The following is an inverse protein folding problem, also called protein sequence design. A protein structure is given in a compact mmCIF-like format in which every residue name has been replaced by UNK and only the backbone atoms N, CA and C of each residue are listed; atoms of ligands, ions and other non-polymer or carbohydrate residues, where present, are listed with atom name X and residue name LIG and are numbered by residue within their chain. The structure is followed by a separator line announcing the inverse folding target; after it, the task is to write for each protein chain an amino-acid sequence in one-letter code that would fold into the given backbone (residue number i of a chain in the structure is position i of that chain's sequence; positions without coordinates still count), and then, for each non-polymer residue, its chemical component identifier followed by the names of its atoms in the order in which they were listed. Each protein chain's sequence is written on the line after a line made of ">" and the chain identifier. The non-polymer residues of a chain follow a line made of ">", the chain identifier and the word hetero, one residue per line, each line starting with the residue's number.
data_IF_379174777325
#
_entry.id   IF_379174777325
#
_cell.length_a   1.000
_cell.length_b   1.000
_cell.length_c   1.000
_cell.angle_alpha   90.00
_cell.angle_beta   90.00
_cell.angle_gamma   90.00
#
_symmetry.space_group_name_H-M   'P 1'
#
loop_
_entity.id
_entity.type
_entity.pdbx_description
1 polymer ?
#
# COMPACT_ATOMS: atom_id res chain seq x y z
N UNK A 1 21.63 -1.61 7.36
CA UNK A 1 21.09 -3.07 5.77
C UNK A 1 19.83 -2.89 5.79
N UNK A 2 19.27 -2.13 4.72
CA UNK A 2 17.71 -2.12 5.18
C UNK A 2 17.15 -3.41 4.42
N UNK A 3 16.22 -3.78 5.68
CA UNK A 3 15.72 -5.32 5.08
C UNK A 3 14.05 -4.66 3.99
N UNK A 4 14.45 -5.34 3.12
CA UNK A 4 13.32 -4.76 2.03
C UNK A 4 12.93 -6.16 1.14
N UNK A 5 11.92 -6.41 1.61
CA UNK A 5 10.90 -7.49 1.16
C UNK A 5 10.24 -6.94 0.33
N UNK A 6 9.45 -7.76 -1.12
CA UNK A 6 8.49 -7.31 -1.90
C UNK A 6 7.47 -8.61 -2.45
N UNK A 7 6.48 -8.12 -3.05
CA UNK A 7 5.80 -9.52 -4.19
C UNK A 7 5.44 -8.61 -4.89
N UNK A 8 5.69 -9.29 -6.35
CA UNK A 8 5.17 -8.27 -7.67
C UNK A 8 3.37 -9.13 -7.64
N UNK A 9 2.97 -8.20 -8.03
CA UNK A 9 0.95 -8.34 -8.18
C UNK A 9 0.70 -8.59 -10.01
N UNK A 10 0.59 -9.51 -10.17
CA UNK A 10 -0.17 -10.12 -11.38
C UNK A 10 -1.12 -10.44 -11.32
N UNK A 11 -1.52 -11.64 -10.40
CA UNK A 11 -3.14 -12.43 -10.23
C UNK A 11 -3.00 -12.32 -8.64
N UNK A 12 -4.66 -12.24 -8.70
CA UNK A 12 -5.61 -11.88 -7.46
C UNK A 12 -4.83 -12.83 -6.19
N UNK A 13 -4.18 -13.85 -6.54
CA UNK A 13 -3.17 -14.57 -5.90
C UNK A 13 -2.03 -13.75 -5.00
N UNK A 14 -1.75 -13.05 -5.62
CA UNK A 14 0.03 -12.31 -5.42
C UNK A 14 -0.41 -10.99 -4.39
N UNK A 15 -1.79 -10.73 -4.18
CA UNK A 15 -2.39 -10.04 -3.07
C UNK A 15 -2.53 -10.63 -1.97
N UNK A 16 -2.79 -12.06 -1.56
CA UNK A 16 -2.68 -12.82 -0.53
C UNK A 16 -1.52 -12.73 -0.39
N UNK A 17 -0.50 -13.10 -0.88
CA UNK A 17 0.96 -13.01 -0.60
C UNK A 17 1.32 -11.58 -0.39
N UNK A 18 1.06 -10.83 -1.03
CA UNK A 18 1.61 -9.64 -0.56
C UNK A 18 0.66 -8.92 0.99
N UNK A 19 -0.04 -9.23 1.51
CA UNK A 19 -1.05 -9.07 2.56
C UNK A 19 0.16 -9.79 3.72
N UNK A 20 -0.16 -11.47 3.57
CA UNK A 20 0.60 -12.43 4.44
C UNK A 20 2.33 -11.75 4.91
N UNK A 21 2.84 -11.17 3.60
CA UNK A 21 3.74 -10.57 4.08
C UNK A 21 4.06 -9.51 4.90
N UNK A 22 3.49 -8.72 4.33
CA UNK A 22 2.99 -7.65 5.73
C UNK A 22 2.66 -7.61 6.89
N UNK A 23 1.85 -8.77 6.57
CA UNK A 23 1.31 -9.36 8.68
C UNK A 23 2.77 -9.61 8.94
N UNK A 24 3.76 -10.52 8.46
CA UNK A 24 4.84 -10.96 8.84
C UNK A 24 6.05 -10.06 9.33
N UNK A 25 6.12 -8.92 8.35
CA UNK A 25 7.07 -7.68 8.72
C UNK A 25 6.22 -6.54 9.49
N UNK A 26 5.03 -6.66 10.26
CA UNK A 26 4.48 -5.53 10.67
C UNK A 26 5.07 -6.21 12.19
N UNK A 27 4.14 -8.06 12.62
CA UNK A 27 4.99 -8.74 13.55
C UNK A 27 6.33 -8.41 14.10
N UNK A 28 7.03 -8.50 12.79
CA UNK A 28 8.77 -8.79 13.06
C UNK A 28 9.04 -7.32 14.08
N UNK A 29 8.49 -6.01 13.17
CA UNK A 29 8.80 -4.67 13.29
C UNK A 29 8.34 -4.18 15.21
N UNK A 30 7.52 -5.24 15.24
CA UNK A 30 6.94 -5.50 16.88
C UNK A 30 5.25 -4.44 17.14
N UNK A 31 4.59 -4.43 16.04
CA UNK A 31 3.28 -3.72 15.55
C UNK A 31 2.61 -4.50 16.51
N UNK A 32 1.02 -4.30 17.34
CA UNK A 32 -0.07 -4.44 18.03
C UNK A 32 -0.93 -5.66 16.74
N UNK A 33 -1.69 -6.05 16.88
CA UNK A 33 -2.58 -6.72 16.25
C UNK A 33 -3.48 -5.57 15.65
N UNK A 34 -3.99 -4.65 16.36
CA UNK A 34 -4.81 -3.27 15.40
C UNK A 34 -3.88 -2.88 14.40
N UNK A 35 -3.16 -2.85 14.67
CA UNK A 35 -1.67 -1.77 13.65
C UNK A 35 -1.44 -2.83 12.09
N UNK A 36 -1.33 -4.18 12.96
CA UNK A 36 -1.07 -5.30 11.97
C UNK A 36 -2.77 -5.24 10.78
N UNK A 37 -3.42 -5.68 11.43
CA UNK A 37 -4.94 -4.99 10.50
C UNK A 37 -5.04 -4.04 9.56
N UNK A 38 -4.49 -3.22 9.95
CA UNK A 38 -4.63 -1.94 9.18
C UNK A 38 -3.33 -1.72 7.74
N UNK A 39 -2.04 -2.33 8.61
CA UNK A 39 -1.41 -2.34 7.59
C UNK A 39 -1.71 -3.52 6.66
N UNK A 40 -2.29 -4.80 6.92
CA UNK A 40 -2.62 -5.27 5.56
C UNK A 40 -3.76 -5.69 5.13
N UNK A 41 -4.77 -4.36 5.75
CA UNK A 41 -5.95 -4.10 4.93
C UNK A 41 -5.69 -2.98 4.00
N UNK A 42 -4.13 -1.81 4.18
CA UNK A 42 -3.55 -1.03 3.19
C UNK A 42 -2.90 -1.75 2.02
N UNK A 43 -2.28 -2.61 2.27
CA UNK A 43 -1.73 -3.27 1.59
C UNK A 43 -2.69 -3.99 0.25
N UNK A 44 -3.72 -4.96 0.94
CA UNK A 44 -4.79 -5.35 0.47
C UNK A 44 -5.27 -4.55 -0.80
N UNK A 45 -5.59 -3.16 -0.46
CA UNK A 45 -6.44 -2.20 -1.46
C UNK A 45 -5.36 -1.73 -2.58
N UNK A 46 -3.91 -1.55 -1.66
CA UNK A 46 -2.90 -1.22 -2.97
C UNK A 46 -2.93 -1.84 -3.85
N UNK A 47 -2.51 -3.51 -3.48
CA UNK A 47 -2.32 -4.41 -4.23
C UNK A 47 -3.54 -4.71 -5.68
N UNK A 48 -4.70 -4.47 -4.40
CA UNK A 48 -6.02 -4.79 -5.84
C UNK A 48 -6.03 -3.47 -6.82
N UNK A 49 -5.70 -2.42 -6.14
CA UNK A 49 -5.76 -1.38 -7.60
C UNK A 49 -4.53 -1.23 -8.54
N UNK A 50 -3.75 -2.22 -8.15
CA UNK A 50 -2.07 -2.63 -9.07
C UNK A 50 -3.14 -3.42 -10.16
N UNK A 51 -3.64 -4.38 -9.64
CA UNK A 51 -4.12 -5.74 -10.35
C UNK A 51 -5.61 -5.21 -11.21
N UNK A 52 -6.02 -4.21 -10.57
CA UNK A 52 -7.67 -3.92 -11.51
C UNK A 52 -7.15 -3.01 -12.26
N UNK A 53 -6.08 -2.12 -12.08
CA UNK A 53 -6.06 -0.71 -12.69
C UNK A 53 -4.40 -0.46 -14.10
N UNK A 54 -3.76 -1.49 -13.45
CA UNK A 54 -2.38 -1.44 -14.00
C UNK A 54 -2.32 -2.88 -14.57
N UNK A 55 -2.67 -3.61 -14.00
CA UNK A 55 -2.50 -5.25 -15.10
C UNK A 55 -1.36 -5.91 -14.13
N UNK A 56 -0.27 -5.28 -14.12
CA UNK A 56 1.08 -5.54 -13.35
C UNK A 56 1.51 -4.91 -12.18
N UNK A 57 2.11 -4.55 -11.08
CA UNK A 57 3.13 -4.11 -10.61
C UNK A 57 3.77 -4.77 -9.47
N UNK A 58 4.64 -3.85 -8.33
CA UNK A 58 4.86 -4.22 -7.08
C UNK A 58 4.02 -3.74 -5.76
N UNK A 59 4.63 -4.70 -5.09
CA UNK A 59 4.27 -4.19 -3.15
C UNK A 59 5.25 -4.69 -2.88
N UNK A 60 6.30 -3.56 -2.05
CA UNK A 60 7.71 -3.29 -1.37
C UNK A 60 7.08 -3.07 0.10
N UNK A 61 7.87 -3.75 0.99
CA UNK A 61 7.92 -3.22 2.06
C UNK A 61 9.36 -3.13 2.95
N UNK A 62 9.37 -2.09 3.77
CA UNK A 62 10.82 -1.46 4.16
C UNK A 62 10.85 -1.28 5.37
N UNK A 63 10.96 -1.89 6.34
CA UNK A 63 11.54 -1.28 7.76
C UNK A 63 12.52 0.20 7.76
N UNK A 64 11.53 1.26 8.43
CA UNK A 64 12.30 2.44 8.28
C UNK A 64 12.69 2.81 9.76
N UNK A 65 13.60 3.85 9.93
CA UNK A 65 13.39 4.58 10.99
C UNK A 65 13.62 6.43 10.71
N UNK A 66 13.19 7.22 11.16
CA UNK A 66 13.13 8.73 11.08
C UNK A 66 12.73 9.40 12.55
N UNK A 67 14.08 10.22 12.67
CA UNK A 67 14.18 11.06 14.02
C UNK A 67 13.65 10.23 15.26
N UNK A 68 13.96 8.95 15.01
CA UNK A 68 14.23 7.97 16.12
C UNK A 68 12.97 6.65 16.25
N UNK A 69 11.92 7.26 15.42
CA UNK A 69 10.86 6.33 15.56
C UNK A 69 11.09 5.12 14.10
N UNK A 70 10.28 4.43 14.88
CA UNK A 70 10.67 2.65 14.17
C UNK A 70 9.48 2.83 13.42
N UNK A 71 9.22 1.72 11.85
CA UNK A 71 8.47 2.20 11.29
C UNK A 71 8.24 1.06 10.16
N UNK A 72 7.51 1.09 9.39
CA UNK A 72 7.24 0.06 7.79
C UNK A 72 6.55 1.08 7.03
N UNK A 73 7.33 0.86 5.65
CA UNK A 73 6.94 2.04 4.68
C UNK A 73 6.50 1.24 3.21
N UNK A 74 5.27 1.04 3.41
CA UNK A 74 4.80 0.48 2.05
C UNK A 74 4.51 1.41 0.67
N UNK A 75 5.34 0.44 -0.22
CA UNK A 75 6.26 0.86 -1.90
C UNK A 75 4.93 0.04 -2.56
N UNK A 76 3.39 0.56 -3.08
CA UNK A 76 2.83 0.16 -4.41
C UNK A 76 3.28 0.89 -5.84
N UNK A 77 3.97 0.20 -6.63
CA UNK A 77 4.28 0.87 -7.83
C UNK A 77 3.84 0.01 -8.72
N UNK A 78 3.72 0.50 -10.23
CA UNK A 78 3.17 0.19 -11.34
C UNK A 78 3.94 1.07 -12.49
N UNK A 79 3.57 0.06 -14.41
CA UNK A 79 3.83 1.09 -15.22
C UNK A 79 2.84 1.20 -15.62
N UNK A 80 1.43 1.30 -15.48
CA UNK A 80 0.14 1.03 -15.99
C UNK A 80 -0.31 2.59 -16.62
N UNK A 81 -1.55 2.86 -16.55
CA UNK A 81 -2.03 4.30 -17.90
C UNK A 81 -2.14 5.41 -16.49
N UNK A 82 -1.71 5.28 -15.45
CA UNK A 82 -1.61 6.18 -14.49
C UNK A 82 -2.97 6.74 -14.19
N UNK A 83 -3.18 8.04 -12.87
CA UNK A 83 -4.22 8.56 -12.62
C UNK A 83 -4.64 9.83 -13.58
N UNK A 84 -5.53 10.10 -13.81
CA UNK A 84 -5.73 11.33 -15.01
C UNK A 84 -6.58 12.63 -13.73
N UNK A 85 -6.72 12.01 -12.78
CA UNK A 85 -7.50 13.17 -11.97
C UNK A 85 -7.13 12.31 -10.29
N UNK A 86 -6.41 12.52 -9.69
CA UNK A 86 -6.02 12.54 -8.56
C UNK A 86 -6.73 12.77 -7.52
N UNK A 87 -7.50 14.17 -8.13
CA UNK A 87 -7.95 14.57 -6.73
C UNK A 87 -9.51 13.84 -6.64
N UNK A 88 -10.26 13.02 -7.77
CA UNK A 88 -11.49 12.51 -7.89
C UNK A 88 -11.37 11.20 -7.33
N UNK A 89 -9.57 10.64 -7.64
CA UNK A 89 -10.02 9.11 -6.60
C UNK A 89 -9.73 9.24 -4.83
N UNK A 90 -9.36 10.24 -4.56
CA UNK A 90 -8.58 10.79 -2.76
C UNK A 90 -9.90 11.39 -2.86
N UNK A 91 -11.05 11.97 -3.58
CA UNK A 91 -12.83 12.03 -2.49
C UNK A 91 -13.35 10.56 -1.68
N UNK A 92 -13.60 11.11 -0.89
CA UNK A 92 -14.04 10.20 0.02
C UNK A 92 -15.48 9.68 -0.60
N UNK A 93 -16.03 8.11 -0.40
CA UNK A 93 -16.73 7.58 -1.09
C UNK A 93 -16.90 7.23 -2.14
N UNK A 94 -15.18 7.66 -2.96
CA UNK A 94 -14.97 7.14 -3.85
C UNK A 94 -14.43 5.19 -4.00
N UNK A 95 -15.08 4.67 -4.24
CA UNK A 95 -14.47 3.10 -4.14
C UNK A 95 -14.06 2.57 -5.33
N UNK A 96 -12.84 2.70 -5.40
CA UNK A 96 -12.48 2.17 -6.76
C UNK A 96 -12.74 0.69 -7.37
N UNK A 97 -12.70 -0.39 -6.25
CA UNK A 97 -12.57 -1.78 -6.52
C UNK A 97 -13.63 -2.61 -5.92
N UNK A 98 -14.65 -2.36 -5.68
CA UNK A 98 -15.86 -3.45 -5.35
C UNK A 98 -15.41 -4.13 -3.84
N UNK A 99 -14.82 -3.85 -3.64
CA UNK A 99 -13.46 -4.86 -2.35
C UNK A 99 -14.07 -4.00 -0.38
N UNK A 100 -13.64 -5.23 0.14
CA UNK A 100 -14.07 -4.82 1.56
C UNK A 100 -14.07 -4.08 2.10
N UNK A 101 -13.76 -2.58 1.58
CA UNK A 101 -13.30 -1.37 2.29
C UNK A 101 -12.12 -0.62 2.05
N UNK A 102 -11.91 0.53 1.71
CA UNK A 102 -11.92 1.85 2.10
C UNK A 102 -11.66 2.77 0.88
N UNK A 103 -10.65 1.86 -0.50
CA UNK A 103 -10.46 2.72 -1.49
C UNK A 103 -9.14 3.87 -1.05
N UNK A 104 -8.33 4.21 -1.76
CA UNK A 104 -7.40 5.09 -1.23
C UNK A 104 -7.24 6.19 -0.53
N UNK A 105 -8.23 6.82 -0.33
CA UNK A 105 -8.80 7.71 0.83
C UNK A 105 -8.68 6.61 2.52
N UNK A 106 -9.27 5.38 1.79
CA UNK A 106 -9.02 4.36 3.26
C UNK A 106 -7.34 3.82 3.40
N UNK A 107 -6.55 3.88 2.75
CA UNK A 107 -5.06 3.72 3.12
C UNK A 107 -4.76 5.09 3.85
N UNK A 108 -5.22 6.45 3.35
CA UNK A 108 -4.57 7.45 3.89
C UNK A 108 -5.19 7.36 5.04
N UNK A 109 -6.47 6.96 5.70
CA UNK A 109 -6.32 6.88 7.13
C UNK A 109 -5.87 5.84 8.13
N UNK A 110 -5.54 4.66 7.16
CA UNK A 110 -5.06 3.33 8.15
C UNK A 110 -3.74 3.67 8.85
N UNK A 111 -3.07 4.85 7.58
CA UNK A 111 -1.85 4.71 7.78
C UNK A 111 -0.97 6.18 8.43
N UNK A 112 0.21 6.32 8.84
CA UNK A 112 0.51 7.83 9.45
C UNK A 112 1.02 8.85 8.36
N UNK A 113 1.42 8.17 7.39
CA UNK A 113 1.71 8.85 6.12
C UNK A 113 1.45 8.47 5.15
N UNK A 114 0.99 9.49 3.51
CA UNK A 114 0.59 8.80 2.69
C UNK A 114 1.35 9.62 1.61
N UNK A 115 1.67 8.92 0.42
CA UNK A 115 2.01 9.76 -0.84
C UNK A 115 2.10 8.98 -2.33
N UNK A 116 1.38 10.19 -2.95
CA UNK A 116 1.00 9.61 -4.20
C UNK A 116 1.51 10.09 -5.02
N UNK A 117 2.22 9.52 -6.26
CA UNK A 117 3.16 10.30 -7.37
C UNK A 117 2.57 9.15 -8.88
N UNK A 118 1.50 10.21 -9.91
CA UNK A 118 1.17 9.67 -10.94
C UNK A 118 1.27 10.17 -11.32
N UNK A 119 1.58 9.56 -13.01
CA UNK A 119 1.52 10.75 -14.30
C UNK A 119 0.36 9.91 -15.54
N UNK A 120 -0.61 10.49 -16.24
CA UNK A 120 -0.97 9.83 -17.34
C UNK A 120 -0.16 8.86 -17.97
N UNK A 121 -0.09 7.68 -18.77
CA UNK A 121 1.14 6.78 -19.47
C UNK A 121 2.20 6.65 -18.61
N UNK A 122 2.56 6.73 -17.59
CA UNK A 122 3.96 6.77 -17.00
C UNK A 122 3.25 5.79 -15.62
N UNK A 123 2.35 5.46 -15.15
CA UNK A 123 1.62 4.57 -14.05
C UNK A 123 1.42 5.81 -13.01
N UNK A 124 2.08 4.76 -11.91
CA UNK A 124 1.06 5.11 -10.20
C UNK A 124 2.45 4.45 -9.59
N UNK A 125 3.16 5.19 -8.30
CA UNK A 125 3.57 5.10 -7.11
C UNK A 125 3.06 5.46 -5.96
N UNK A 126 2.73 4.72 -5.04
CA UNK A 126 1.81 5.12 -3.66
C UNK A 126 2.97 4.55 -2.51
N UNK A 127 3.24 5.84 -1.54
CA UNK A 127 4.36 5.19 -0.47
C UNK A 127 3.12 5.40 0.95
N UNK A 128 3.38 4.61 1.35
CA UNK A 128 2.52 4.52 3.09
C UNK A 128 3.17 4.43 3.92
N UNK A 129 3.43 5.23 4.92
CA UNK A 129 4.27 4.65 6.31
C UNK A 129 3.75 4.40 7.47
N UNK A 130 3.77 3.77 8.51
CA UNK A 130 3.28 3.29 9.33
C UNK A 130 4.27 3.34 10.61
N UNK A 131 4.21 4.41 11.84
CA UNK A 131 4.98 4.59 12.82
C UNK A 131 4.55 3.57 14.40
N UNK A 132 5.87 3.16 14.36
CA UNK A 132 5.52 2.28 16.22
C UNK A 132 5.36 3.04 17.14
N UNK A 133 4.19 3.65 17.74
CA UNK A 133 4.52 4.38 18.46
C UNK A 133 4.16 3.86 20.20
#
# INVERSE_FOLDING_TARGET
>A
MNYRSSVDIITEWDIVAARQLGRNEAKKAGFGTVDQARITTAISELARNIYLYAGKGRIEIERVTDDGMFGIKIVASDDGPGIQDLRKVMEDGYTTSGGLGAGMPGVKRLMDEFKVISEPGKGTTITATKWLH
#
